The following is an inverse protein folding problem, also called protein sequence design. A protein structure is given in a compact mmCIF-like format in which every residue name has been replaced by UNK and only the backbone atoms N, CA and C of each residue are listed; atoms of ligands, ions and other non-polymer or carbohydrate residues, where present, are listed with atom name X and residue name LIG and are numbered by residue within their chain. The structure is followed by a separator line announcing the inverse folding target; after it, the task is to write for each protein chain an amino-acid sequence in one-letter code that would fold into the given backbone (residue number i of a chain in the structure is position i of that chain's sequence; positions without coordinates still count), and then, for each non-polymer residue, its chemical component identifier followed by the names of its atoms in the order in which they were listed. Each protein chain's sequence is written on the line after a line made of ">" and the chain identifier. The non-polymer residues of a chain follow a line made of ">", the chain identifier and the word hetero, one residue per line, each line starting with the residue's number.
data_IF_847477713122
#
_entry.id   IF_847477713122
#
_cell.length_a   1.000
_cell.length_b   1.000
_cell.length_c   1.000
_cell.angle_alpha   90.00
_cell.angle_beta   90.00
_cell.angle_gamma   90.00
#
_symmetry.space_group_name_H-M   'P 1'
#
loop_
_entity.id
_entity.type
_entity.pdbx_description
1 polymer ?
#
# COMPACT_ATOMS: atom_id res chain seq x y z
N UNK A 1 -41.74 -17.53 -59.39
CA UNK A 1 -40.81 -18.30 -58.27
C UNK A 1 -39.74 -17.37 -58.35
N UNK A 2 -38.65 -16.70 -58.38
CA UNK A 2 -37.80 -16.46 -58.65
C UNK A 2 -36.59 -16.96 -57.89
N UNK A 3 -35.32 -17.79 -58.76
CA UNK A 3 -34.67 -18.67 -58.16
C UNK A 3 -33.43 -17.21 -56.95
N UNK A 4 -33.81 -17.94 -55.83
CA UNK A 4 -32.46 -17.33 -55.27
C UNK A 4 -31.36 -17.15 -55.99
N UNK A 5 -30.35 -15.81 -56.04
CA UNK A 5 -28.85 -16.20 -56.70
C UNK A 5 -28.16 -16.56 -55.37
N UNK A 6 -27.36 -17.81 -55.83
CA UNK A 6 -26.34 -18.28 -55.38
C UNK A 6 -25.61 -17.74 -54.61
N UNK A 7 -25.14 -16.17 -54.26
CA UNK A 7 -24.52 -15.35 -52.86
C UNK A 7 -25.48 -15.50 -52.17
N UNK A 8 -26.52 -15.29 -52.48
CA UNK A 8 -27.96 -14.77 -51.44
C UNK A 8 -28.10 -16.49 -50.73
N UNK A 9 -28.05 -17.41 -51.27
CA UNK A 9 -27.94 -18.51 -51.03
C UNK A 9 -26.57 -19.25 -49.72
N UNK A 10 -25.11 -18.66 -50.14
CA UNK A 10 -24.11 -18.84 -49.39
C UNK A 10 -24.50 -17.87 -48.31
N UNK A 11 -24.70 -17.16 -48.49
CA UNK A 11 -25.17 -15.95 -47.32
C UNK A 11 -26.19 -16.53 -46.08
N UNK A 12 -26.84 -16.59 -46.53
CA UNK A 12 -27.66 -17.40 -45.56
C UNK A 12 -27.07 -18.66 -44.86
N UNK A 13 -26.73 -19.73 -45.84
CA UNK A 13 -26.12 -20.85 -45.10
C UNK A 13 -24.86 -20.06 -44.01
N UNK A 14 -24.46 -19.52 -44.81
CA UNK A 14 -22.89 -18.90 -43.46
C UNK A 14 -23.56 -18.23 -42.38
N UNK A 15 -24.82 -17.57 -42.50
CA UNK A 15 -25.17 -16.95 -41.37
C UNK A 15 -25.82 -18.19 -40.47
N UNK A 16 -27.07 -19.14 -40.47
CA UNK A 16 -27.15 -20.34 -40.35
C UNK A 16 -26.30 -21.16 -39.76
N UNK A 17 -24.49 -21.54 -40.11
CA UNK A 17 -23.45 -22.05 -39.70
C UNK A 17 -23.40 -21.40 -38.46
N UNK A 18 -23.08 -19.73 -39.05
CA UNK A 18 -22.81 -18.89 -37.45
C UNK A 18 -23.53 -19.08 -36.49
N UNK A 19 -24.60 -18.69 -36.36
CA UNK A 19 -25.79 -18.83 -35.55
C UNK A 19 -25.72 -20.37 -34.77
N UNK A 20 -25.47 -21.46 -35.53
CA UNK A 20 -25.54 -22.57 -35.01
C UNK A 20 -24.34 -22.95 -33.71
N UNK A 21 -23.02 -22.09 -34.30
CA UNK A 21 -21.92 -22.32 -33.68
C UNK A 21 -21.95 -20.98 -32.45
N UNK A 22 -22.30 -20.34 -32.54
CA UNK A 22 -22.69 -19.26 -31.37
C UNK A 22 -23.40 -19.63 -30.85
N UNK A 23 -24.81 -20.33 -30.71
CA UNK A 23 -25.60 -21.14 -29.88
C UNK A 23 -24.80 -22.03 -28.99
N UNK A 24 -24.38 -23.34 -29.67
CA UNK A 24 -23.72 -23.71 -28.94
C UNK A 24 -22.70 -23.71 -28.57
N UNK A 25 -21.51 -22.82 -28.89
CA UNK A 25 -20.91 -22.05 -28.73
C UNK A 25 -21.02 -21.51 -26.79
N UNK A 26 -22.17 -20.79 -26.71
CA UNK A 26 -22.62 -19.87 -25.55
C UNK A 26 -23.51 -20.48 -24.47
N UNK A 27 -23.91 -22.28 -25.06
CA UNK A 27 -24.85 -23.03 -24.14
C UNK A 27 -23.34 -23.96 -23.82
N UNK A 28 -22.33 -23.96 -24.17
CA UNK A 28 -21.25 -24.45 -23.85
C UNK A 28 -20.73 -23.35 -22.98
N UNK A 29 -20.36 -22.53 -23.65
CA UNK A 29 -19.96 -21.60 -22.38
C UNK A 29 -20.26 -21.27 -20.50
N UNK A 30 -21.71 -21.48 -20.58
CA UNK A 30 -22.80 -21.14 -19.80
C UNK A 30 -22.64 -22.32 -18.89
N UNK A 31 -22.56 -24.08 -19.54
CA UNK A 31 -22.54 -25.19 -18.51
C UNK A 31 -21.41 -25.72 -18.61
N UNK A 32 -20.10 -24.92 -19.33
CA UNK A 32 -18.78 -25.33 -19.02
C UNK A 32 -18.67 -25.30 -17.63
N UNK A 33 -18.34 -26.76 -16.68
CA UNK A 33 -17.76 -27.28 -15.36
C UNK A 33 -16.32 -26.40 -15.06
N UNK A 34 -15.79 -25.08 -15.43
CA UNK A 34 -14.38 -25.20 -15.31
C UNK A 34 -13.66 -25.38 -13.87
N UNK A 35 -13.00 -26.13 -13.89
CA UNK A 35 -11.95 -26.34 -12.74
C UNK A 35 -10.74 -25.48 -14.11
N UNK A 36 -10.98 -23.83 -13.72
CA UNK A 36 -10.12 -22.89 -14.28
C UNK A 36 -8.60 -23.23 -13.27
N UNK A 37 -7.75 -24.11 -13.94
CA UNK A 37 -6.60 -24.20 -13.14
C UNK A 37 -5.62 -23.19 -13.86
N UNK A 38 -4.71 -22.76 -13.30
CA UNK A 38 -3.86 -21.68 -13.76
C UNK A 38 -3.08 -22.57 -14.59
N UNK A 39 -2.86 -23.52 -14.61
CA UNK A 39 -1.88 -24.20 -15.08
C UNK A 39 -1.19 -23.89 -14.69
N UNK A 40 0.27 -25.12 -15.52
CA UNK A 40 1.53 -25.45 -14.84
C UNK A 40 2.80 -24.34 -15.61
N UNK A 41 3.74 -23.18 -14.99
CA UNK A 41 4.35 -22.49 -16.09
C UNK A 41 5.70 -23.14 -16.27
N UNK A 42 6.15 -23.42 -17.53
CA UNK A 42 7.43 -23.39 -17.18
C UNK A 42 8.71 -22.80 -16.74
N UNK A 43 9.88 -23.01 -16.71
CA UNK A 43 10.48 -21.91 -15.88
C UNK A 43 10.92 -20.36 -16.39
N UNK A 44 10.88 -19.45 -15.70
CA UNK A 44 11.22 -18.25 -16.16
C UNK A 44 13.00 -18.45 -17.24
N UNK A 45 13.38 -18.85 -16.88
CA UNK A 45 14.73 -19.16 -17.56
C UNK A 45 14.29 -19.61 -19.16
N UNK A 46 13.07 -20.20 -19.40
CA UNK A 46 13.02 -20.91 -20.26
C UNK A 46 12.23 -20.14 -21.00
N UNK A 47 11.35 -19.66 -20.78
CA UNK A 47 10.53 -18.76 -21.53
C UNK A 47 11.07 -17.14 -21.98
N UNK A 48 11.92 -17.12 -20.69
CA UNK A 48 13.34 -15.70 -21.65
C UNK A 48 13.70 -16.38 -23.02
N UNK A 49 14.37 -17.30 -23.04
CA UNK A 49 14.68 -17.92 -24.37
C UNK A 49 14.18 -18.40 -25.47
N UNK A 50 13.00 -19.00 -24.90
CA UNK A 50 11.94 -18.93 -26.15
C UNK A 50 11.19 -17.80 -26.29
N UNK A 51 11.05 -17.10 -25.99
CA UNK A 51 10.32 -15.86 -26.52
C UNK A 51 11.04 -14.68 -27.03
N UNK A 52 12.14 -14.97 -27.02
CA UNK A 52 13.73 -13.75 -27.56
C UNK A 52 12.76 -12.52 -27.68
N UNK A 53 12.86 -12.15 -28.53
CA UNK A 53 12.71 -10.33 -29.12
C UNK A 53 10.92 -9.95 -28.47
N UNK A 54 10.37 -11.32 -27.63
CA UNK A 54 8.67 -11.21 -27.64
C UNK A 54 8.53 -11.53 -26.12
N UNK A 55 9.90 -11.12 -25.13
CA UNK A 55 9.66 -11.55 -23.82
C UNK A 55 8.58 -10.51 -23.14
N UNK A 56 8.46 -9.57 -23.65
CA UNK A 56 7.52 -8.81 -22.75
C UNK A 56 5.82 -8.84 -22.91
N UNK A 57 5.63 -8.84 -24.53
CA UNK A 57 4.14 -9.48 -24.76
C UNK A 57 4.57 -11.06 -24.03
N UNK A 58 5.12 -11.72 -23.75
CA UNK A 58 4.79 -13.12 -23.02
C UNK A 58 4.27 -12.59 -21.66
N UNK A 59 5.24 -11.73 -21.23
CA UNK A 59 4.76 -11.15 -19.73
C UNK A 59 3.62 -10.18 -19.24
N UNK A 60 3.27 -9.95 -20.17
CA UNK A 60 1.61 -9.28 -20.58
C UNK A 60 0.47 -10.21 -20.26
N UNK A 61 1.05 -11.19 -21.56
CA UNK A 61 -0.06 -12.63 -21.69
C UNK A 61 -0.16 -13.55 -20.09
N UNK A 62 1.10 -13.34 -19.90
CA UNK A 62 0.88 -14.14 -18.05
C UNK A 62 0.09 -13.23 -17.05
N UNK A 63 0.24 -12.24 -17.00
CA UNK A 63 -0.19 -11.09 -16.22
C UNK A 63 -2.10 -11.43 -16.58
N UNK A 64 -2.08 -10.90 -17.59
CA UNK A 64 -3.76 -10.85 -18.34
C UNK A 64 -4.58 -12.41 -18.28
N UNK A 65 -3.71 -13.58 -17.89
CA UNK A 65 -3.99 -14.93 -17.85
C UNK A 65 -4.60 -15.02 -16.16
N UNK A 66 -3.46 -14.49 -15.23
CA UNK A 66 -3.74 -14.16 -14.03
C UNK A 66 -4.90 -13.56 -13.25
N UNK A 67 -4.99 -12.17 -14.33
CA UNK A 67 -6.16 -11.16 -14.20
C UNK A 67 -7.40 -11.75 -14.60
N UNK A 68 -7.75 -12.56 -15.41
CA UNK A 68 -8.77 -13.31 -16.22
C UNK A 68 -9.26 -14.23 -14.82
N UNK A 69 -8.37 -15.01 -14.47
CA UNK A 69 -7.99 -16.07 -13.54
C UNK A 69 -9.18 -15.75 -12.59
N UNK A 70 -8.21 -14.50 -11.88
CA UNK A 70 -8.83 -14.51 -10.42
C UNK A 70 -10.48 -13.69 -10.83
N UNK A 71 -10.65 -12.73 -11.77
CA UNK A 71 -12.07 -11.89 -12.37
C UNK A 71 -13.38 -12.89 -12.26
N UNK A 72 -12.92 -14.43 -13.31
CA UNK A 72 -13.75 -15.43 -13.17
C UNK A 72 -14.32 -16.03 -12.15
N UNK A 73 -13.64 -16.65 -11.36
CA UNK A 73 -13.18 -16.76 -9.52
C UNK A 73 -14.35 -15.64 -8.86
N UNK A 74 -13.90 -14.37 -9.09
CA UNK A 74 -14.69 -13.31 -8.30
C UNK A 74 -16.35 -13.66 -8.79
N UNK A 75 -16.34 -13.35 -10.15
CA UNK A 75 -17.74 -13.07 -10.66
C UNK A 75 -18.68 -14.67 -10.04
N UNK A 76 -18.02 -15.80 -10.41
CA UNK A 76 -18.68 -16.85 -9.48
C UNK A 76 -18.83 -16.75 -7.98
N UNK A 77 -18.04 -16.18 -7.25
CA UNK A 77 -18.55 -15.92 -5.95
C UNK A 77 -19.91 -15.24 -5.79
N UNK A 78 -19.76 -14.03 -6.57
CA UNK A 78 -21.02 -13.15 -6.65
C UNK A 78 -22.40 -13.82 -7.14
N UNK A 79 -22.62 -14.51 -8.00
CA UNK A 79 -23.40 -15.71 -8.79
C UNK A 79 -23.87 -16.48 -7.42
N UNK A 80 -23.41 -17.12 -6.04
CA UNK A 80 -23.42 -17.89 -5.35
C UNK A 80 -23.38 -19.47 -5.65
N UNK A 81 -22.17 -19.83 -6.47
CA UNK A 81 -21.70 -20.42 -6.84
C UNK A 81 -20.82 -21.18 -5.98
N UNK A 82 -20.46 -22.70 -5.91
CA UNK A 82 -19.51 -23.33 -5.09
C UNK A 82 -18.85 -23.06 -5.63
N UNK A 83 -17.64 -22.02 -5.07
CA UNK A 83 -16.34 -21.76 -5.68
C UNK A 83 -15.27 -22.54 -5.05
N UNK A 84 -14.11 -23.00 -5.07
CA UNK A 84 -12.87 -23.50 -4.64
C UNK A 84 -11.95 -22.04 -4.45
N UNK A 85 -11.23 -21.35 -3.36
CA UNK A 85 -10.22 -20.50 -2.93
C UNK A 85 -9.22 -20.48 -4.73
N UNK A 86 -8.60 -18.93 -5.21
CA UNK A 86 -8.09 -18.74 -5.65
C UNK A 86 -6.83 -19.35 -5.86
N UNK A 87 -6.33 -20.02 -6.81
CA UNK A 87 -4.75 -20.59 -6.59
C UNK A 87 -3.97 -19.13 -6.59
N UNK A 88 -3.79 -18.85 -5.38
CA UNK A 88 -2.98 -17.56 -4.92
C UNK A 88 -1.42 -17.56 -4.54
N UNK A 89 -0.84 -19.18 -4.80
CA UNK A 89 0.18 -19.68 -4.74
C UNK A 89 0.86 -19.50 -5.73
N UNK A 90 -0.08 -20.35 -7.22
CA UNK A 90 -0.10 -20.03 -8.70
C UNK A 90 0.11 -18.94 -9.04
N UNK A 91 -0.42 -17.69 -8.79
CA UNK A 91 -0.97 -16.40 -9.03
C UNK A 91 -0.14 -16.14 -9.23
N UNK A 92 0.81 -16.00 -7.53
CA UNK A 92 2.05 -15.03 -7.10
C UNK A 92 3.17 -15.92 -8.27
N UNK A 93 3.59 -17.16 -8.05
CA UNK A 93 4.54 -17.38 -9.13
C UNK A 93 4.64 -17.10 -10.61
N UNK A 94 3.34 -17.18 -11.11
CA UNK A 94 3.19 -16.58 -12.48
C UNK A 94 3.17 -15.07 -12.45
N UNK A 95 3.17 -14.42 -11.79
CA UNK A 95 3.12 -12.86 -11.54
C UNK A 95 4.96 -12.42 -11.23
N UNK A 96 5.18 -12.98 -10.25
CA UNK A 96 6.99 -13.55 -10.63
C UNK A 96 7.74 -13.55 -11.78
N UNK A 97 7.26 -14.72 -11.87
CA UNK A 97 7.67 -14.68 -13.25
C UNK A 97 7.55 -13.88 -14.40
N UNK A 98 6.66 -13.55 -14.89
CA UNK A 98 6.19 -12.34 -15.76
C UNK A 98 7.37 -11.36 -15.76
N UNK A 99 7.12 -9.88 -13.76
CA UNK A 99 7.83 -9.65 -13.77
C UNK A 99 9.42 -9.65 -14.08
N UNK A 100 10.06 -10.75 -14.47
CA UNK A 100 11.32 -10.97 -15.04
C UNK A 100 11.47 -11.05 -16.39
N UNK A 101 10.50 -11.13 -17.32
CA UNK A 101 10.29 -10.80 -18.23
C UNK A 101 9.71 -9.67 -18.96
N UNK A 102 8.95 -9.33 -18.00
CA UNK A 102 8.41 -7.56 -18.58
C UNK A 102 8.38 -6.97 -16.69
N UNK A 103 9.61 -6.27 -16.67
CA UNK A 103 9.69 -5.84 -15.27
C UNK A 103 8.83 -4.56 -15.31
N UNK A 104 8.74 -4.10 -16.33
CA UNK A 104 7.76 -2.37 -16.40
C UNK A 104 6.42 -2.74 -16.86
N UNK A 105 5.91 -3.83 -16.64
CA UNK A 105 4.44 -4.45 -16.24
C UNK A 105 3.63 -4.17 -15.03
N UNK A 106 2.89 -2.57 -15.11
CA UNK A 106 2.39 -2.26 -13.91
C UNK A 106 1.46 -3.14 -12.86
N UNK A 107 0.38 -3.61 -13.80
CA UNK A 107 -0.84 -4.74 -13.33
C UNK A 107 -0.35 -5.71 -12.73
N UNK A 108 1.36 -6.38 -12.76
CA UNK A 108 1.98 -7.33 -12.32
C UNK A 108 1.64 -6.84 -10.59
N UNK A 109 2.69 -5.55 -10.66
CA UNK A 109 2.82 -5.12 -9.05
C UNK A 109 1.62 -5.13 -8.15
N UNK A 110 0.62 -4.34 -9.28
CA UNK A 110 0.12 -3.89 -7.78
C UNK A 110 -1.64 -4.73 -8.12
N UNK A 111 -1.70 -5.65 -8.87
CA UNK A 111 -2.90 -6.90 -8.62
C UNK A 111 -1.98 -7.65 -7.70
N UNK A 112 -0.57 -7.79 -7.74
CA UNK A 112 0.19 -8.69 -6.47
C UNK A 112 0.24 -8.06 -5.69
N UNK A 113 0.36 -6.70 -5.61
CA UNK A 113 0.48 -6.10 -4.26
C UNK A 113 -1.19 -6.18 -3.65
N UNK A 114 -2.42 -6.14 -4.07
CA UNK A 114 -3.51 -6.00 -3.58
C UNK A 114 -3.99 -8.01 -3.09
N UNK A 115 -3.76 -8.72 -3.61
CA UNK A 115 -4.25 -10.16 -3.08
C UNK A 115 -3.40 -10.50 -1.86
N UNK A 116 -1.70 -10.29 -2.29
CA UNK A 116 -0.60 -11.01 -1.48
C UNK A 116 -0.68 -10.08 -0.17
N UNK A 117 -1.49 -8.79 0.03
CA UNK A 117 -1.53 -8.60 1.06
C UNK A 117 -2.97 -8.71 2.02
N UNK A 118 -3.68 -8.43 0.97
CA UNK A 118 -5.26 -8.25 2.18
C UNK A 118 -5.78 -10.05 2.13
N UNK A 119 -5.65 -11.28 0.86
CA UNK A 119 -6.12 -12.50 0.77
C UNK A 119 -5.64 -13.61 1.10
N UNK A 120 -4.11 -13.36 1.64
CA UNK A 120 -3.13 -14.22 1.50
C UNK A 120 -1.76 -13.65 2.94
N UNK A 121 -2.07 -12.42 3.16
CA UNK A 121 -0.93 -11.78 4.35
C UNK A 121 0.16 -12.36 3.74
N UNK A 122 0.66 -12.07 3.05
CA UNK A 122 2.22 -12.61 2.68
C UNK A 122 2.77 -11.31 2.51
N UNK A 123 2.94 -10.41 3.40
CA UNK A 123 3.09 -8.81 3.56
C UNK A 123 4.27 -8.99 2.65
N UNK A 124 5.77 -9.40 2.91
CA UNK A 124 7.32 -9.74 3.04
C UNK A 124 7.34 -9.93 1.44
N UNK A 125 6.65 -10.87 0.50
CA UNK A 125 6.57 -11.19 -0.40
C UNK A 125 6.00 -10.42 -1.10
N UNK A 126 5.09 -9.57 -0.98
CA UNK A 126 4.83 -8.16 -1.56
C UNK A 126 5.54 -6.91 -1.80
N UNK A 127 6.37 -6.79 -0.98
CA UNK A 127 7.23 -6.19 -0.22
C UNK A 127 8.32 -6.21 -1.46
N UNK A 128 8.73 -7.53 -1.72
CA UNK A 128 9.95 -8.04 -2.08
C UNK A 128 9.90 -7.65 -3.84
N UNK A 129 8.40 -7.97 -4.08
CA UNK A 129 7.93 -7.66 -5.44
C UNK A 129 7.84 -6.28 -5.58
N UNK A 130 7.77 -5.35 -4.63
CA UNK A 130 7.45 -3.84 -5.30
C UNK A 130 8.64 -3.21 -5.24
N UNK A 131 9.92 -3.80 -4.69
CA UNK A 131 11.17 -3.43 -4.71
C UNK A 131 11.73 -4.19 -5.71
N UNK A 132 11.38 -5.28 -6.01
CA UNK A 132 12.21 -5.80 -7.36
C UNK A 132 11.61 -4.68 -8.50
N UNK A 133 9.96 -3.78 -8.53
CA UNK A 133 9.87 -2.82 -9.44
C UNK A 133 10.34 -2.00 -9.36
N UNK A 134 10.46 -1.28 -8.64
CA UNK A 134 11.56 0.01 -8.01
C UNK A 134 12.81 -0.30 -8.54
N UNK A 135 13.44 -1.25 -9.05
CA UNK A 135 14.89 -1.06 -9.92
C UNK A 135 14.58 -0.79 -11.33
N UNK A 136 13.56 -1.15 -11.83
CA UNK A 136 12.96 -0.78 -13.38
C UNK A 136 12.36 0.35 -13.74
N UNK A 137 10.72 0.52 -12.49
CA UNK A 137 9.75 1.51 -12.88
C UNK A 137 10.53 2.75 -11.73
N UNK A 138 11.56 3.35 -12.17
CA UNK A 138 12.45 4.38 -11.22
C UNK A 138 11.28 5.33 -10.81
N UNK A 139 10.17 5.83 -12.08
CA UNK A 139 9.39 6.88 -12.20
C UNK A 139 7.91 6.58 -11.21
N UNK A 140 7.64 5.46 -10.90
CA UNK A 140 6.01 5.24 -10.33
C UNK A 140 6.29 5.15 -8.83
N UNK A 141 6.08 6.13 -8.27
CA UNK A 141 6.01 6.45 -6.86
C UNK A 141 4.64 5.65 -6.38
N UNK A 142 4.00 4.66 -7.20
CA UNK A 142 2.92 4.12 -6.36
C UNK A 142 3.64 2.82 -5.82
N UNK A 143 4.87 2.30 -6.33
CA UNK A 143 5.51 1.26 -5.68
C UNK A 143 5.94 1.46 -4.12
N UNK A 144 6.60 2.47 -4.11
CA UNK A 144 6.87 2.56 -2.61
C UNK A 144 5.57 3.33 -2.03
N UNK A 145 4.90 3.70 -2.52
CA UNK A 145 3.64 3.87 -1.78
C UNK A 145 3.21 2.36 -1.03
N UNK A 146 2.73 1.67 -2.17
CA UNK A 146 2.18 0.44 -1.37
C UNK A 146 3.47 -0.04 -0.35
N UNK A 147 4.30 -0.06 -0.62
CA UNK A 147 5.74 -0.91 -0.19
C UNK A 147 5.66 -0.22 1.67
N UNK A 148 5.64 1.37 1.72
CA UNK A 148 5.05 2.08 2.61
C UNK A 148 4.11 1.76 3.47
N UNK A 149 2.88 1.60 2.88
CA UNK A 149 1.96 1.21 3.71
C UNK A 149 1.72 -0.28 3.95
N UNK A 150 2.42 -1.32 3.23
CA UNK A 150 2.64 -2.36 4.13
C UNK A 150 3.29 -2.61 4.98
N UNK A 151 4.50 -1.72 5.12
CA UNK A 151 5.82 -1.56 6.05
C UNK A 151 5.06 -1.01 7.69
N UNK A 152 4.32 0.36 7.60
CA UNK A 152 3.49 0.59 8.51
C UNK A 152 2.16 -0.27 9.02
N UNK A 153 1.51 -0.41 8.11
CA UNK A 153 0.36 -1.10 8.70
C UNK A 153 0.20 -2.16 8.81
N UNK A 154 0.79 -3.25 8.08
CA UNK A 154 0.90 -4.26 7.83
C UNK A 154 1.72 -4.82 9.10
N UNK A 155 2.89 -4.84 8.73
CA UNK A 155 4.56 -5.53 9.35
C UNK A 155 5.03 -4.59 10.81
N UNK A 156 4.22 -2.73 10.57
CA UNK A 156 4.88 -2.34 11.76
C UNK A 156 6.34 -2.05 11.61
N UNK A 157 6.65 -1.83 10.52
CA UNK A 157 8.26 -1.25 10.57
C UNK A 157 8.40 -0.28 9.97
N UNK A 158 8.40 0.83 10.63
CA UNK A 158 8.06 2.13 10.63
C UNK A 158 9.11 2.94 10.03
N UNK A 159 10.73 2.13 10.32
CA UNK A 159 11.93 3.06 9.60
C UNK A 159 11.89 2.85 7.89
N UNK A 160 11.27 1.18 7.90
CA UNK A 160 10.76 0.90 6.51
C UNK A 160 10.11 1.64 5.53
N UNK A 161 8.86 2.17 6.65
CA UNK A 161 7.66 3.06 6.13
C UNK A 161 8.07 4.43 5.93
N UNK A 162 8.60 4.73 6.64
CA UNK A 162 9.75 5.99 6.48
C UNK A 162 10.32 6.30 5.31
N UNK A 163 10.97 5.31 5.08
CA UNK A 163 11.96 4.98 3.75
C UNK A 163 10.97 5.43 2.32
N UNK A 164 10.28 4.55 2.37
CA UNK A 164 9.20 4.03 1.06
C UNK A 164 8.68 5.20 0.69
N UNK A 165 7.79 5.97 2.14
CA UNK A 165 7.31 7.43 1.81
C UNK A 165 8.27 8.28 1.39
N UNK A 166 9.18 8.72 2.43
CA UNK A 166 10.18 9.76 1.16
C UNK A 166 10.29 9.23 0.22
N UNK A 167 10.78 8.23 -0.54
CA UNK A 167 10.88 7.87 -1.45
C UNK A 167 9.63 8.03 -3.10
N UNK A 168 8.44 7.89 -2.10
CA UNK A 168 7.08 8.00 -2.94
C UNK A 168 6.99 9.67 -2.78
N UNK A 169 7.10 10.31 -2.30
CA UNK A 169 7.09 11.78 -1.89
C UNK A 169 8.08 12.17 -2.88
N UNK A 170 9.67 12.02 -3.21
CA UNK A 170 10.34 12.28 -3.99
C UNK A 170 9.65 12.45 -5.50
N UNK A 171 9.48 11.35 -6.00
CA UNK A 171 9.15 11.02 -6.70
C UNK A 171 7.67 11.70 -7.09
N UNK A 172 6.09 11.38 -6.43
CA UNK A 172 5.13 12.10 -6.88
C UNK A 172 5.25 13.69 -6.69
N UNK A 173 6.12 14.13 -5.63
CA UNK A 173 5.65 15.82 -4.90
C UNK A 173 4.81 15.43 -4.02
N UNK A 174 4.21 14.50 -3.97
CA UNK A 174 2.81 14.46 -3.29
C UNK A 174 3.39 15.28 -1.27
N UNK A 175 2.46 16.06 -0.71
CA UNK A 175 2.49 16.69 0.60
C UNK A 175 2.06 15.49 1.45
N UNK A 176 1.01 14.26 0.96
CA UNK A 176 0.69 13.44 1.91
C UNK A 176 1.98 12.37 1.78
N UNK A 177 2.74 12.00 1.49
CA UNK A 177 3.63 11.04 0.69
C UNK A 177 4.66 11.76 2.33
N UNK A 178 5.44 13.04 1.61
CA UNK A 178 5.82 13.84 2.92
C UNK A 178 5.99 13.47 4.59
N UNK A 179 4.72 14.12 4.29
CA UNK A 179 3.90 13.91 5.83
C UNK A 179 3.76 12.63 6.67
N UNK A 180 3.67 11.35 5.74
CA UNK A 180 3.69 10.30 5.99
C UNK A 180 5.06 9.31 6.49
N UNK A 181 6.17 10.02 5.64
CA UNK A 181 7.67 9.67 5.89
C UNK A 181 7.90 10.48 6.94
N UNK A 182 7.54 11.71 7.31
CA UNK A 182 7.89 12.30 8.74
C UNK A 182 7.04 11.85 9.47
N UNK A 183 5.82 11.11 9.71
CA UNK A 183 5.36 10.54 10.45
C UNK A 183 6.09 9.66 11.19
N UNK A 184 6.33 8.65 10.05
CA UNK A 184 6.89 7.18 10.60
C UNK A 184 8.35 7.34 10.82
N UNK A 185 8.59 8.44 10.75
CA UNK A 185 10.36 8.76 11.29
C UNK A 185 10.12 8.87 12.70
N UNK A 186 9.18 9.80 13.47
CA UNK A 186 8.70 9.98 14.93
C UNK A 186 8.61 8.71 15.23
N UNK A 187 7.56 7.77 14.75
CA UNK A 187 6.80 6.80 15.22
C UNK A 187 8.40 5.56 15.51
N UNK A 188 9.45 5.85 14.46
CA UNK A 188 10.42 4.63 14.66
C UNK A 188 11.53 5.87 15.87
N UNK A 189 10.83 6.50 16.84
CA UNK A 189 11.62 6.45 17.24
C UNK A 189 12.81 7.91 16.85
N UNK A 190 13.05 8.10 15.73
CA UNK A 190 14.02 9.34 14.81
C UNK A 190 12.99 10.68 15.29
N UNK A 191 12.38 11.53 16.00
CA UNK A 191 12.09 12.32 16.08
C UNK A 191 13.16 13.50 15.74
N UNK A 192 14.37 13.50 15.64
CA UNK A 192 15.62 14.80 15.11
C UNK A 192 15.27 14.29 13.70
N UNK A 193 15.42 13.07 13.12
CA UNK A 193 15.32 13.23 11.63
C UNK A 193 14.20 13.09 11.08
N UNK A 194 13.54 13.24 11.99
CA UNK A 194 11.62 13.91 11.27
C UNK A 194 11.47 15.22 10.87
N UNK A 195 12.08 15.74 12.16
CA UNK A 195 12.40 17.47 12.36
C UNK A 195 12.81 18.13 10.97
N UNK A 196 14.41 17.42 10.73
CA UNK A 196 15.68 17.48 9.95
C UNK A 196 14.26 17.58 8.66
N UNK A 197 14.18 16.69 8.15
CA UNK A 197 13.32 16.10 7.15
C UNK A 197 12.62 17.37 6.68
N UNK A 198 11.23 17.40 7.91
CA UNK A 198 10.15 18.29 7.88
C UNK A 198 10.39 19.55 7.36
N UNK A 199 11.38 20.43 8.37
CA UNK A 199 12.22 21.51 7.85
C UNK A 199 12.96 21.76 6.55
N UNK A 200 13.54 20.80 5.68
CA UNK A 200 13.64 20.52 4.23
C UNK A 200 12.33 20.83 4.09
N UNK A 201 11.50 20.23 3.55
CA UNK A 201 10.18 20.06 3.11
C UNK A 201 9.23 21.69 3.06
N UNK A 202 9.17 22.08 4.60
CA UNK A 202 9.02 23.63 4.62
C UNK A 202 9.53 24.42 3.51
N UNK A 203 10.82 24.14 4.15
CA UNK A 203 11.52 25.45 3.39
C UNK A 203 11.10 25.63 1.34
N UNK A 204 11.35 24.25 1.16
CA UNK A 204 10.94 23.96 -0.06
C UNK A 204 9.64 24.32 -0.56
N UNK A 205 8.40 24.63 0.37
CA UNK A 205 7.18 24.35 -0.31
C UNK A 205 6.73 25.93 -0.78
N UNK A 206 6.10 25.69 -1.80
CA UNK A 206 5.43 27.24 -2.30
C UNK A 206 4.48 27.36 -1.74
N UNK A 207 3.58 26.49 -2.10
CA UNK A 207 2.42 26.64 -1.29
C UNK A 207 2.23 26.64 0.13
N UNK A 208 1.29 28.21 0.69
CA UNK A 208 1.55 28.60 1.74
C UNK A 208 0.01 27.80 2.57
N UNK A 209 -0.27 27.14 2.04
CA UNK A 209 -1.28 26.27 2.93
C UNK A 209 -0.45 24.94 3.76
N UNK A 210 0.29 24.48 2.60
CA UNK A 210 0.87 23.20 2.51
C UNK A 210 1.88 23.71 3.30
N UNK A 211 3.09 24.72 3.12
CA UNK A 211 3.27 25.23 4.07
C UNK A 211 3.20 25.26 5.62
N UNK A 212 1.94 25.55 6.04
CA UNK A 212 1.27 25.66 7.12
C UNK A 212 1.40 24.59 7.67
N UNK A 213 0.78 23.24 7.21
CA UNK A 213 0.62 22.26 7.79
C UNK A 213 2.70 21.38 8.01
N UNK A 214 3.13 21.77 6.97
CA UNK A 214 4.51 21.31 7.50
C UNK A 214 5.17 22.03 9.12
N UNK A 215 5.15 23.39 9.51
CA UNK A 215 5.18 24.30 10.29
C UNK A 215 4.43 23.43 11.66
N UNK A 216 3.20 23.26 11.25
CA UNK A 216 2.46 22.41 12.73
C UNK A 216 2.93 21.27 13.09
N UNK A 217 3.13 20.27 12.07
CA UNK A 217 3.71 19.14 12.38
C UNK A 217 4.86 19.24 13.07
N UNK A 218 6.13 20.02 13.06
CA UNK A 218 7.34 20.46 12.95
C UNK A 218 7.23 21.23 14.79
N UNK A 219 6.24 22.12 15.04
CA UNK A 219 5.66 22.27 16.22
C UNK A 219 5.19 21.13 17.22
N UNK A 220 4.68 19.76 16.73
CA UNK A 220 4.70 18.92 17.76
C UNK A 220 5.33 18.22 17.60
N UNK A 221 6.32 17.89 16.64
CA UNK A 221 7.65 17.15 16.82
C UNK A 221 9.10 17.93 17.65
N UNK A 222 8.77 19.28 17.69
CA UNK A 222 9.63 20.05 18.71
C UNK A 222 9.12 19.87 20.19
N UNK A 223 7.73 20.44 20.51
CA UNK A 223 7.18 19.44 21.40
C UNK A 223 7.29 18.22 21.86
N UNK A 224 7.72 16.99 21.52
CA UNK A 224 7.92 15.87 21.27
C UNK A 224 9.24 15.84 22.22
N UNK A 225 10.38 16.55 21.33
CA UNK A 225 11.59 16.70 21.29
C UNK A 225 12.25 17.00 22.64
N UNK A 226 11.36 18.16 22.93
CA UNK A 226 11.74 18.43 24.30
C UNK A 226 11.61 17.60 25.53
N UNK A 227 9.98 16.87 25.67
CA UNK A 227 9.90 15.71 26.08
C UNK A 227 10.38 15.02 26.43
N UNK A 228 11.37 14.09 25.25
CA UNK A 228 12.08 13.37 25.04
C UNK A 228 13.41 13.69 25.97
N UNK A 229 14.25 14.69 25.56
CA UNK A 229 15.67 15.13 26.10
C UNK A 229 15.19 15.24 27.56
N UNK A 230 13.91 16.01 28.08
CA UNK A 230 13.40 15.78 29.63
C UNK A 230 13.32 14.48 30.46
N UNK A 231 12.97 13.23 29.59
CA UNK A 231 13.00 11.98 29.65
C UNK A 231 14.27 10.97 30.05
N UNK A 232 14.77 11.50 29.22
CA UNK A 232 16.27 11.18 29.13
C UNK A 232 17.42 11.72 30.07
N UNK A 233 17.28 12.62 30.38
CA UNK A 233 17.56 13.65 31.99
C UNK A 233 17.22 12.93 32.61
N UNK A 234 16.07 12.87 32.95
CA UNK A 234 14.95 12.05 34.37
C UNK A 234 15.97 11.12 34.40
N UNK A 235 15.61 9.74 33.35
CA UNK A 235 16.51 8.54 33.56
C UNK A 235 17.80 8.67 33.67
N UNK A 236 18.83 9.28 33.05
CA UNK A 236 19.81 9.55 33.71
C UNK A 236 20.55 9.82 34.95
N UNK A 237 19.67 11.00 35.48
CA UNK A 237 19.81 11.09 36.76
C UNK A 237 18.55 10.18 37.59
N UNK A 238 17.69 9.73 37.81
CA UNK A 238 17.29 8.63 38.60
C UNK A 238 16.98 7.36 38.32
N UNK A 239 17.73 6.89 37.42
CA UNK A 239 18.06 5.13 37.42
C UNK A 239 16.93 4.35 36.40
N UNK A 240 16.05 5.27 36.32
CA UNK A 240 14.25 4.75 36.29
C UNK A 240 13.66 5.72 34.96
N UNK A 241 12.64 5.09 33.87
CA UNK A 241 12.10 5.87 33.13
C UNK A 241 10.48 6.57 34.39
N UNK A 242 10.90 8.28 33.28
CA UNK A 242 9.18 8.93 34.44
C UNK A 242 8.39 8.05 33.55
N UNK A 243 7.04 7.63 34.35
CA UNK A 243 5.53 7.10 34.16
C UNK A 243 4.77 8.57 33.50
N UNK A 244 4.77 9.78 33.68
CA UNK A 244 4.30 11.17 32.95
C UNK A 244 4.96 12.05 32.98
N UNK A 245 4.41 12.98 31.96
CA UNK A 245 5.12 14.03 31.77
C UNK A 245 4.72 15.15 32.44
N UNK A 246 3.76 15.29 33.53
CA UNK A 246 4.01 16.15 34.68
C UNK A 246 5.11 15.46 35.64
N UNK A 247 5.28 13.84 36.09
CA UNK A 247 6.58 13.54 36.53
C UNK A 247 7.79 15.04 36.32
N UNK A 248 8.26 14.65 34.91
CA UNK A 248 9.05 15.25 34.20
C UNK A 248 9.10 17.32 34.77
N UNK A 249 7.81 17.70 34.92
CA UNK A 249 7.83 18.75 34.86
C UNK A 249 8.03 19.09 36.80
N UNK A 250 7.14 18.48 37.28
CA UNK A 250 7.60 18.20 38.69
C UNK A 250 9.09 17.65 39.32
N UNK A 251 9.76 17.32 38.35
CA UNK A 251 10.60 16.95 39.20
C UNK A 251 12.06 18.03 38.32
N UNK A 252 11.56 19.18 37.61
CA UNK A 252 12.46 20.35 37.12
C UNK A 252 12.92 19.71 36.04
N UNK A 253 13.25 18.61 35.13
CA UNK A 253 13.50 18.22 33.75
C UNK A 253 12.82 19.15 32.99
N UNK A 254 11.77 19.65 32.96
CA UNK A 254 10.78 19.78 31.79
C UNK A 254 10.16 21.40 32.76
N UNK A 255 10.28 22.66 32.28
CA UNK A 255 9.61 23.98 32.88
C UNK A 255 7.89 23.72 32.63
N UNK A 256 7.28 23.41 31.85
CA UNK A 256 6.38 23.09 32.01
C UNK A 256 5.56 22.62 30.90
N UNK A 257 4.84 21.63 31.35
CA UNK A 257 4.38 20.20 30.50
C UNK A 257 3.70 21.23 28.88
N UNK A 258 4.53 21.04 27.74
CA UNK A 258 4.05 21.58 26.63
C UNK A 258 2.71 20.69 26.33
N UNK A 259 1.86 22.20 25.29
CA UNK A 259 0.55 21.78 24.69
C UNK A 259 0.60 21.23 22.98
N UNK A 260 0.40 20.32 22.88
CA UNK A 260 -0.36 19.84 21.40
C UNK A 260 -0.57 21.06 20.42
N UNK A 261 0.08 21.54 19.59
CA UNK A 261 -0.12 21.66 18.43
C UNK A 261 -1.79 21.53 17.75
N UNK A 262 -2.52 20.03 17.37
CA UNK A 262 -3.52 19.38 17.70
C UNK A 262 -4.41 19.41 18.95
N UNK A 263 -4.27 20.07 19.34
CA UNK A 263 -5.40 20.03 20.61
C UNK A 263 -5.50 18.73 21.50
N UNK A 264 -4.57 17.81 21.54
CA UNK A 264 -4.49 16.71 22.14
C UNK A 264 -3.43 16.98 23.50
N UNK A 265 -3.07 16.23 24.13
CA UNK A 265 -2.34 16.17 25.44
C UNK A 265 -1.29 14.89 25.01
N UNK A 266 -0.23 15.63 26.02
CA UNK A 266 1.52 14.63 25.26
C UNK A 266 1.11 13.47 26.41
N UNK A 267 1.64 12.55 26.43
CA UNK A 267 1.83 11.21 27.27
C UNK A 267 3.30 10.38 26.94
N UNK A 268 3.28 9.65 28.29
CA UNK A 268 4.91 8.36 27.98
C UNK A 268 3.95 7.13 27.88
N UNK A 269 4.34 6.46 26.61
CA UNK A 269 4.09 5.27 26.70
C UNK A 269 5.08 4.23 27.53
N UNK A 270 4.21 2.96 27.98
CA UNK A 270 5.34 2.25 28.83
C UNK A 270 6.28 2.03 28.50
N UNK A 271 7.04 1.96 27.25
CA UNK A 271 8.64 1.88 26.80
C UNK A 271 9.55 3.20 27.19
N UNK A 272 8.60 4.33 27.10
CA UNK A 272 8.89 6.15 27.28
C UNK A 272 9.04 6.32 25.96
N UNK A 273 8.28 6.14 25.24
CA UNK A 273 7.56 6.93 23.78
C UNK A 273 7.23 7.84 24.10
N UNK A 274 7.09 9.27 23.91
CA UNK A 274 6.59 10.21 23.60
C UNK A 274 5.52 10.13 22.59
N UNK A 275 3.88 10.14 23.34
CA UNK A 275 2.67 10.29 21.81
C UNK A 275 1.99 11.57 22.90
N UNK A 276 0.84 11.17 21.60
CA UNK A 276 -0.10 12.54 21.81
C UNK A 276 -1.50 11.52 21.67
N UNK A 277 -2.48 12.58 22.43
CA UNK A 277 -3.83 12.05 22.23
C UNK A 277 -4.81 12.23 20.83
N UNK A 278 -4.09 13.16 20.61
CA UNK A 278 -4.49 13.83 18.99
C UNK A 278 -3.89 12.69 17.78
N UNK A 279 -3.05 12.17 18.08
CA UNK A 279 -1.77 11.10 17.07
C UNK A 279 -1.43 12.52 16.19
N UNK A 280 -1.07 13.44 16.93
CA UNK A 280 -0.41 14.54 15.21
C UNK A 280 -1.64 14.60 13.96
N UNK A 281 -3.13 14.78 14.60
CA UNK A 281 -4.17 15.05 13.44
C UNK A 281 -5.55 15.49 14.58
N UNK A 282 -5.97 16.68 14.07
CA UNK A 282 -7.34 17.48 14.34
C UNK A 282 -8.74 16.58 14.28
N UNK A 283 -8.44 15.55 13.48
CA UNK A 283 -9.47 14.14 13.70
C UNK A 283 -9.69 13.91 15.52
N UNK A 284 -8.03 13.47 15.77
CA UNK A 284 -7.87 12.86 16.59
C UNK A 284 -7.92 13.28 17.77
N UNK A 285 -7.32 14.75 17.96
CA UNK A 285 -8.12 15.88 19.28
C UNK A 285 -9.29 15.99 19.23
N UNK A 286 -10.51 16.20 18.12
CA UNK A 286 -11.69 15.93 18.39
C UNK A 286 -12.47 14.73 19.27
N UNK A 287 -11.33 13.55 18.82
CA UNK A 287 -11.71 12.61 19.26
C UNK A 287 -11.53 11.94 20.89
N UNK A 288 -10.30 12.50 21.32
CA UNK A 288 -9.80 12.81 22.51
C UNK A 288 -11.37 13.95 23.53
N UNK A 289 -11.21 14.82 22.94
CA UNK A 289 -12.25 15.88 23.67
C UNK A 289 -13.73 14.63 23.76
N UNK A 290 -14.32 13.98 23.00
CA UNK A 290 -15.68 13.86 22.91
C UNK A 290 -15.46 12.39 24.23
N UNK A 291 -14.31 11.44 23.83
CA UNK A 291 -14.06 10.22 25.07
C UNK A 291 -14.11 11.03 26.44
N UNK A 292 -13.50 12.31 26.78
CA UNK A 292 -13.14 12.77 28.06
C UNK A 292 -14.62 13.18 28.56
N UNK A 293 -15.11 13.79 27.82
CA UNK A 293 -16.35 14.36 27.98
C UNK A 293 -17.52 13.13 28.45
N UNK A 294 -17.10 12.54 27.70
CA UNK A 294 -18.02 11.04 28.17
C UNK A 294 -18.20 10.36 29.27
N UNK A 295 -16.44 10.50 29.73
CA UNK A 295 -16.47 9.86 30.30
C UNK A 295 -16.90 10.73 32.19
N UNK A 296 -17.09 11.47 32.01
CA UNK A 296 -17.82 13.09 32.91
C UNK A 296 -19.16 12.56 33.46
N UNK A 297 -20.38 11.66 32.93
CA UNK A 297 -21.59 11.33 33.00
C UNK A 297 -21.40 10.02 33.80
#
# INVERSE_FOLDING_TARGET
>A
MSAVSRPVVALLVSLTIYGVVLGSFSDYMKLKPIEEKLGYLPSTSFLRYASADHKELVGASLVMKVIMYFGGIAEKQQANVIVQPPDYRGMSGILHGAVKLDPYNMDAYYFAQSFLTWEVKQYKIANDLLDYGMKYRSWDWMLPFFAGFNSSYFMRDYPAAATYYKRAGELSGSDLSKLLAGRYMQEAGQTELAIAYLTTMEKGERNQSVRRNYQLRLSAFKEVRKIEMARDRFKEAKGYLPTTVEQLSQGGFLSTVPLDPYGGQFYLEADGKVATTSKFAFAGAKKAAKQNAGETR
#
